data_IF_769218903069
#
_entry.id   IF_769218903069
#
_cell.length_a   1.000
_cell.length_b   1.000
_cell.length_c   1.000
_cell.angle_alpha   90.00
_cell.angle_beta   90.00
_cell.angle_gamma   90.00
#
_symmetry.space_group_name_H-M   'P 1'
#
loop_
_entity.id
_entity.type
_entity.pdbx_description
1 polymer ?
#
# COMPACT_ATOMS: atom_id res chain seq x y z
N UNK A 1 2.39 3.25 -53.84
CA UNK A 1 1.46 3.33 -53.64
C UNK A 1 0.63 4.73 -52.75
N UNK A 2 0.41 6.02 -53.81
CA UNK A 2 -0.27 7.19 -54.05
C UNK A 2 -1.74 6.95 -52.76
N UNK A 3 -1.42 7.34 -51.30
CA UNK A 3 -2.37 7.28 -50.59
C UNK A 3 -3.58 8.35 -50.43
N UNK A 4 -4.97 8.08 -50.96
CA UNK A 4 -5.46 8.83 -51.05
C UNK A 4 -6.63 9.71 -49.92
N UNK A 5 -6.66 11.12 -50.08
CA UNK A 5 -6.61 11.51 -48.96
C UNK A 5 -7.95 11.29 -47.65
N UNK A 6 -8.88 10.38 -48.53
CA UNK A 6 -10.37 10.05 -47.17
C UNK A 6 -9.73 9.03 -46.73
N UNK A 7 -8.65 8.04 -47.05
CA UNK A 7 -8.34 6.70 -46.76
C UNK A 7 -7.33 7.54 -45.46
N UNK A 8 -5.99 8.60 -45.58
CA UNK A 8 -5.81 8.80 -44.18
C UNK A 8 -6.53 9.37 -43.23
N UNK A 9 -7.52 10.50 -43.22
CA UNK A 9 -8.21 10.69 -42.62
C UNK A 9 -9.19 9.58 -41.78
N UNK A 10 -9.76 8.74 -42.78
CA UNK A 10 -10.52 7.48 -41.95
C UNK A 10 -9.25 6.82 -41.01
N UNK A 11 -8.26 6.55 -41.41
CA UNK A 11 -7.20 5.57 -41.17
C UNK A 11 -6.41 6.62 -39.80
N UNK A 12 -6.36 7.76 -39.92
CA UNK A 12 -5.91 8.51 -38.51
C UNK A 12 -7.41 9.17 -37.80
N UNK A 13 -8.67 8.31 -37.75
CA UNK A 13 -9.37 8.06 -37.22
C UNK A 13 -9.45 7.28 -35.75
N UNK A 14 -9.16 5.97 -37.08
CA UNK A 14 -9.00 5.01 -36.35
C UNK A 14 -7.45 4.44 -34.99
N UNK A 15 -6.87 5.23 -35.68
CA UNK A 15 -5.36 5.63 -35.07
C UNK A 15 -5.81 5.75 -33.93
N UNK A 16 -6.51 7.29 -33.65
CA UNK A 16 -7.00 8.43 -32.74
C UNK A 16 -8.03 7.33 -31.32
N UNK A 17 -8.86 6.61 -32.41
CA UNK A 17 -9.85 5.92 -31.26
C UNK A 17 -8.74 4.85 -30.83
N UNK A 18 -7.98 4.16 -31.13
CA UNK A 18 -6.79 3.00 -30.71
C UNK A 18 -6.25 3.99 -29.68
N UNK A 19 -5.69 5.14 -30.14
CA UNK A 19 -4.77 6.12 -28.62
C UNK A 19 -5.73 6.04 -27.82
N UNK A 20 -7.14 6.57 -28.05
CA UNK A 20 -8.04 6.99 -26.42
C UNK A 20 -7.90 5.35 -25.66
N UNK A 21 -8.07 4.62 -26.10
CA UNK A 21 -8.05 3.66 -25.46
C UNK A 21 -6.77 2.73 -25.36
N UNK A 22 -5.38 3.60 -25.51
CA UNK A 22 -4.94 3.14 -24.66
C UNK A 22 -4.24 3.79 -22.99
N UNK A 23 -5.07 4.69 -22.42
CA UNK A 23 -5.28 5.18 -21.38
C UNK A 23 -6.39 3.95 -20.61
N UNK A 24 -7.24 3.37 -20.99
CA UNK A 24 -7.94 2.33 -20.96
C UNK A 24 -6.94 1.22 -20.09
N UNK A 25 -6.02 0.62 -20.77
CA UNK A 25 -4.97 -0.25 -20.21
C UNK A 25 -4.03 0.08 -19.28
N UNK A 26 -3.59 1.75 -19.13
CA UNK A 26 -3.07 2.20 -18.24
C UNK A 26 -3.97 1.85 -16.71
N UNK A 27 -5.30 2.54 -16.95
CA UNK A 27 -6.10 1.97 -15.86
C UNK A 27 -5.98 0.59 -15.54
N UNK A 28 -5.76 -0.18 -16.29
CA UNK A 28 -5.77 -2.11 -16.29
C UNK A 28 -4.63 -2.26 -15.40
N UNK A 29 -4.10 -1.66 -15.96
CA UNK A 29 -2.53 -1.80 -15.46
C UNK A 29 -1.97 -0.93 -14.32
N UNK A 30 -2.42 -0.53 -13.67
CA UNK A 30 -2.66 0.54 -12.41
C UNK A 30 -3.53 -0.53 -11.33
N UNK A 31 -4.54 -0.73 -12.09
CA UNK A 31 -5.58 -1.70 -11.02
C UNK A 31 -4.71 -3.14 -10.70
N UNK A 32 -4.32 -3.19 -11.82
CA UNK A 32 -3.20 -4.88 -11.88
C UNK A 32 -2.19 -4.46 -10.39
N UNK A 33 -1.61 -3.31 -10.80
CA UNK A 33 -0.31 -3.16 -9.78
C UNK A 33 -0.90 -3.04 -8.27
N UNK A 34 -2.13 -2.51 -8.40
CA UNK A 34 -2.81 -2.17 -6.79
C UNK A 34 -3.17 -3.65 -6.78
N UNK A 35 -3.50 -4.58 -7.13
CA UNK A 35 -3.97 -5.93 -7.34
C UNK A 35 -2.49 -6.25 -6.65
N UNK A 36 -1.43 -6.22 -7.16
CA UNK A 36 -0.21 -6.78 -6.70
C UNK A 36 0.17 -6.30 -5.31
N UNK A 37 0.27 -5.10 -4.95
CA UNK A 37 0.56 -4.49 -3.74
C UNK A 37 -0.25 -5.26 -2.62
N UNK A 38 -1.17 -6.20 -2.85
CA UNK A 38 -1.94 -6.67 -2.06
C UNK A 38 -1.90 -8.26 -1.76
N UNK A 39 -0.90 -8.39 -2.62
CA UNK A 39 -0.52 -9.66 -2.95
C UNK A 39 -1.00 -10.58 -3.73
N UNK A 40 -1.86 -10.13 -4.69
CA UNK A 40 -2.48 -10.90 -5.89
C UNK A 40 -1.09 -10.69 -7.41
N UNK A 41 0.20 -11.89 -7.13
CA UNK A 41 0.67 -11.15 -8.04
C UNK A 41 0.50 -11.67 -9.29
N UNK A 42 -0.61 -12.85 -9.64
CA UNK A 42 -1.24 -13.35 -11.11
C UNK A 42 -1.42 -12.10 -11.92
N UNK A 43 -2.10 -11.07 -11.51
CA UNK A 43 -2.54 -10.31 -12.51
C UNK A 43 -1.44 -8.99 -12.94
N UNK A 44 -0.77 -8.60 -12.17
CA UNK A 44 -0.03 -7.69 -13.26
C UNK A 44 0.81 -8.46 -14.92
N UNK A 45 1.41 -9.19 -14.43
CA UNK A 45 1.84 -10.21 -15.90
C UNK A 45 0.85 -10.10 -16.86
N UNK A 46 0.05 -10.91 -16.62
CA UNK A 46 -1.70 -10.93 -17.78
C UNK A 46 -1.57 -9.45 -17.93
N UNK A 47 -2.15 -8.93 -17.32
CA UNK A 47 -1.93 -7.24 -17.77
C UNK A 47 -1.38 -6.52 -18.60
N UNK A 48 0.21 -6.59 -18.26
CA UNK A 48 1.44 -6.21 -19.22
C UNK A 48 1.43 -7.31 -20.76
N UNK A 49 0.89 -8.30 -20.18
CA UNK A 49 0.71 -9.25 -21.56
C UNK A 49 0.08 -8.97 -22.61
N UNK A 50 -1.32 -8.56 -22.16
CA UNK A 50 -2.20 -7.85 -22.80
C UNK A 50 -2.36 -7.02 -23.48
N UNK A 51 -1.30 -5.60 -22.81
CA UNK A 51 -0.77 -4.30 -23.36
C UNK A 51 0.26 -4.75 -24.42
N UNK A 52 0.96 -5.45 -24.00
CA UNK A 52 2.08 -6.13 -25.64
C UNK A 52 1.46 -6.54 -26.67
N UNK A 53 0.68 -7.32 -26.16
CA UNK A 53 -0.63 -7.87 -27.44
C UNK A 53 -1.09 -6.74 -28.14
N UNK A 54 -1.59 -5.50 -27.61
CA UNK A 54 -2.37 -4.50 -28.35
C UNK A 54 -0.89 -4.04 -28.93
N UNK A 55 0.29 -3.50 -28.04
CA UNK A 55 1.11 -3.03 -28.81
C UNK A 55 1.63 -3.57 -30.34
N UNK A 56 1.81 -4.31 -30.08
CA UNK A 56 1.75 -5.28 -31.46
C UNK A 56 1.11 -5.22 -32.55
N UNK A 57 -0.06 -5.00 -32.73
CA UNK A 57 -1.10 -4.20 -32.91
C UNK A 57 -0.88 -3.03 -33.40
N UNK A 58 -1.22 -2.49 -32.85
CA UNK A 58 -0.30 -0.58 -33.30
C UNK A 58 0.84 -0.78 -33.99
N UNK A 59 1.90 -1.66 -33.34
CA UNK A 59 2.99 -1.53 -34.79
C UNK A 59 2.66 -1.84 -36.39
N UNK A 60 2.19 -2.98 -35.92
CA UNK A 60 1.60 -3.60 -37.17
C UNK A 60 0.55 -2.60 -38.35
N UNK A 61 -0.38 -2.16 -37.83
CA UNK A 61 -0.88 -0.72 -38.18
C UNK A 61 0.01 0.61 -38.67
N UNK A 62 0.67 0.89 -37.86
CA UNK A 62 1.92 1.66 -38.08
C UNK A 62 2.77 1.41 -39.39
N UNK A 63 2.98 0.02 -39.49
CA UNK A 63 4.03 -0.13 -40.39
C UNK A 63 2.98 -0.29 -41.50
N UNK A 64 1.77 -1.04 -41.66
CA UNK A 64 0.57 -0.92 -42.96
C UNK A 64 0.50 0.16 -43.34
N UNK A 65 -0.02 1.36 -42.39
CA UNK A 65 -1.03 2.32 -42.69
C UNK A 65 0.44 3.39 -42.72
N UNK A 66 0.64 3.81 -42.39
CA UNK A 66 2.01 4.50 -41.97
C UNK A 66 3.55 4.18 -43.10
N UNK A 67 3.54 3.33 -43.33
CA UNK A 67 4.67 2.54 -43.96
C UNK A 67 5.98 3.02 -43.45
N UNK A 68 6.16 2.66 -42.21
CA UNK A 68 7.01 2.88 -41.28
C UNK A 68 6.86 1.52 -40.27
N UNK A 69 8.12 0.63 -40.90
CA UNK A 69 8.00 -0.70 -40.20
C UNK A 69 8.87 -0.35 -38.91
N UNK A 70 7.74 -0.96 -37.52
CA UNK A 70 8.26 -0.91 -36.17
C UNK A 70 9.01 -2.27 -35.57
N UNK A 71 10.20 -2.51 -35.67
CA UNK A 71 10.64 -4.14 -35.44
C UNK A 71 9.83 -3.95 -33.60
N UNK A 72 9.69 -5.57 -33.37
CA UNK A 72 9.53 -6.11 -32.05
C UNK A 72 10.82 -5.92 -30.35
N UNK A 73 11.11 -5.03 -30.11
CA UNK A 73 11.85 -4.82 -29.31
C UNK A 73 11.64 -5.92 -27.69
N UNK A 74 10.62 -6.28 -27.51
CA UNK A 74 10.75 -7.43 -26.34
C UNK A 74 11.64 -8.33 -26.36
N UNK A 75 12.01 -8.85 -25.17
CA UNK A 75 13.32 -10.25 -24.99
C UNK A 75 12.34 -11.48 -25.55
N UNK A 76 12.66 -12.43 -25.80
CA UNK A 76 11.86 -13.91 -26.02
C UNK A 76 11.27 -14.24 -24.63
N UNK A 77 10.19 -15.22 -24.83
CA UNK A 77 10.03 -15.51 -23.70
C UNK A 77 10.78 -16.81 -22.77
N UNK A 78 11.01 -16.90 -21.18
CA UNK A 78 11.43 -17.85 -20.73
C UNK A 78 11.09 -19.22 -21.03
N UNK A 79 12.19 -19.77 -21.38
CA UNK A 79 11.94 -21.30 -21.85
C UNK A 79 11.19 -22.13 -20.32
N UNK A 80 10.30 -23.24 -21.24
CA UNK A 80 9.95 -23.75 -20.14
C UNK A 80 10.56 -25.01 -19.24
N UNK A 81 10.17 -24.62 -17.92
CA UNK A 81 11.62 -25.43 -16.52
C UNK A 81 11.12 -27.12 -17.10
N UNK A 82 12.58 -27.10 -17.24
CA UNK A 82 12.36 -29.00 -17.09
C UNK A 82 12.77 -29.88 -16.71
N UNK A 83 12.13 -30.72 -16.11
CA UNK A 83 11.67 -31.83 -15.17
C UNK A 83 13.28 -32.84 -14.94
N UNK A 84 14.09 -33.04 -14.10
CA UNK A 84 15.62 -33.52 -14.12
C UNK A 84 15.00 -34.87 -13.71
N UNK A 85 15.95 -35.77 -13.84
CA UNK A 85 15.86 -37.13 -13.77
C UNK A 85 15.33 -37.70 -12.15
N UNK A 86 15.94 -36.98 -11.08
CA UNK A 86 14.85 -37.08 -9.49
C UNK A 86 13.56 -36.98 -9.76
N UNK A 87 13.03 -36.12 -10.72
CA UNK A 87 11.42 -35.88 -10.91
C UNK A 87 11.23 -34.46 -10.26
N UNK A 88 11.95 -34.00 -10.06
CA UNK A 88 12.20 -32.45 -9.21
C UNK A 88 12.54 -31.23 -10.61
N UNK A 89 12.24 -29.89 -9.99
CA UNK A 89 12.41 -28.69 -10.74
C UNK A 89 13.78 -28.36 -10.39
N UNK A 90 14.55 -27.50 -11.35
CA UNK A 90 15.62 -27.14 -10.78
C UNK A 90 15.05 -25.25 -11.20
N UNK A 91 15.85 -24.27 -10.66
CA UNK A 91 15.80 -22.71 -11.05
C UNK A 91 16.79 -22.33 -10.03
N UNK A 92 17.77 -22.37 -10.82
CA UNK A 92 19.65 -21.97 -9.93
C UNK A 92 19.94 -22.87 -9.29
N UNK A 93 19.99 -21.73 -7.89
CA UNK A 93 20.25 -22.52 -6.60
C UNK A 93 18.81 -23.42 -5.75
N UNK A 94 17.78 -23.29 -6.27
CA UNK A 94 16.94 -23.89 -5.27
C UNK A 94 16.25 -25.19 -5.98
N UNK A 95 15.58 -26.13 -5.82
CA UNK A 95 15.03 -27.54 -6.05
C UNK A 95 13.53 -27.21 -5.53
N UNK A 96 12.42 -26.98 -6.91
CA UNK A 96 10.71 -27.31 -6.44
C UNK A 96 10.48 -28.61 -7.05
N UNK A 97 9.23 -28.97 -6.40
CA UNK A 97 8.38 -29.95 -6.69
C UNK A 97 7.35 -29.88 -7.63
N UNK A 98 7.28 -28.36 -7.68
CA UNK A 98 6.26 -28.12 -9.04
C UNK A 98 6.64 -27.36 -9.36
N UNK A 99 6.54 -27.01 -11.32
CA UNK A 99 6.82 -26.32 -11.93
C UNK A 99 6.31 -24.88 -12.11
N UNK A 100 4.92 -25.49 -11.65
CA UNK A 100 3.84 -23.75 -11.78
C UNK A 100 4.58 -22.37 -11.29
N UNK A 101 5.38 -22.66 -9.60
CA UNK A 101 6.00 -21.48 -9.53
C UNK A 101 7.23 -20.83 -10.46
N UNK A 102 7.89 -21.95 -10.72
CA UNK A 102 9.32 -21.47 -11.57
C UNK A 102 8.53 -21.14 -12.68
N UNK A 103 7.26 -21.32 -13.52
CA UNK A 103 6.90 -20.56 -14.49
C UNK A 103 6.52 -19.27 -14.12
N UNK A 104 5.68 -19.09 -13.34
CA UNK A 104 5.28 -17.48 -13.02
C UNK A 104 6.27 -17.06 -12.28
N UNK A 105 7.30 -17.12 -11.60
CA UNK A 105 8.42 -16.15 -11.35
C UNK A 105 9.22 -15.98 -12.33
N UNK A 106 9.84 -17.10 -13.17
CA UNK A 106 10.44 -16.91 -14.37
C UNK A 106 9.19 -15.40 -15.59
N UNK A 107 8.19 -15.91 -15.21
CA UNK A 107 7.18 -15.17 -16.10
C UNK A 107 7.45 -13.16 -15.43
N UNK A 108 6.96 -13.53 -14.36
CA UNK A 108 7.05 -11.74 -13.75
C UNK A 108 8.31 -11.09 -13.86
N UNK A 109 9.43 -11.84 -13.15
CA UNK A 109 10.92 -11.17 -13.78
C UNK A 109 11.13 -10.75 -15.17
N UNK A 110 11.28 -11.55 -16.07
CA UNK A 110 10.87 -11.47 -17.86
C UNK A 110 10.07 -10.52 -17.60
N UNK A 111 8.89 -10.48 -17.57
CA UNK A 111 8.16 -9.18 -17.59
C UNK A 111 8.36 -7.68 -17.20
N UNK A 112 8.88 -7.64 -15.69
CA UNK A 112 9.56 -6.48 -15.49
C UNK A 112 10.97 -5.96 -15.45
N UNK A 113 11.43 -7.41 -15.73
CA UNK A 113 13.16 -6.77 -16.23
C UNK A 113 13.29 -6.62 -17.81
N UNK A 114 11.88 -6.15 -18.76
CA UNK A 114 11.88 -5.71 -19.62
C UNK A 114 12.27 -4.64 -20.09
N UNK A 115 13.63 -3.82 -19.97
CA UNK A 115 13.53 -2.32 -20.57
C UNK A 115 12.21 -1.91 -21.75
N UNK A 116 11.51 -2.31 -22.26
CA UNK A 116 11.27 -1.97 -23.62
C UNK A 116 9.59 -1.77 -22.46
N UNK A 117 9.20 -2.69 -21.92
CA UNK A 117 7.86 -2.66 -20.78
C UNK A 117 7.73 -0.78 -20.28
N UNK A 118 8.66 -0.40 -19.92
CA UNK A 118 8.76 0.98 -19.22
C UNK A 118 8.19 1.88 -20.24
N UNK A 119 9.38 1.63 -21.42
CA UNK A 119 9.01 2.71 -22.76
C UNK A 119 7.55 2.60 -22.96
N UNK A 120 6.87 1.66 -23.14
CA UNK A 120 5.97 1.08 -23.76
C UNK A 120 4.73 1.82 -22.61
N UNK A 121 4.66 1.80 -21.73
CA UNK A 121 4.02 2.62 -20.78
C UNK A 121 3.97 3.95 -20.80
N UNK A 122 5.02 4.42 -21.05
CA UNK A 122 5.58 6.07 -21.36
C UNK A 122 4.36 6.42 -22.33
N UNK A 123 4.82 5.66 -23.58
CA UNK A 123 4.22 5.66 -24.75
C UNK A 123 2.51 5.87 -24.65
N UNK A 124 2.30 4.75 -24.58
CA UNK A 124 0.89 4.92 -24.08
C UNK A 124 -0.03 6.19 -22.92
N UNK A 125 0.71 6.20 -22.38
CA UNK A 125 0.56 7.87 -21.60
C UNK A 125 0.22 8.85 -22.61
N UNK A 126 1.61 9.03 -23.53
CA UNK A 126 1.37 9.77 -24.16
C UNK A 126 0.67 9.78 -25.37
N UNK A 127 0.37 8.45 -25.98
CA UNK A 127 -0.44 8.30 -26.97
C UNK A 127 -1.88 8.75 -27.42
N UNK A 128 -3.04 8.84 -26.59
CA UNK A 128 -3.92 9.73 -26.74
C UNK A 128 -3.79 11.02 -27.15
N UNK A 129 -3.06 11.40 -26.20
CA UNK A 129 -2.75 13.07 -27.00
C UNK A 129 -2.33 13.21 -28.10
N UNK A 130 -1.12 12.52 -28.76
CA UNK A 130 -0.01 12.04 -29.69
C UNK A 130 -1.71 11.64 -30.97
N UNK A 131 -2.34 10.64 -30.60
CA UNK A 131 -3.64 10.71 -31.58
C UNK A 131 -4.35 11.62 -31.55
N UNK A 132 -4.70 12.26 -31.19
CA UNK A 132 -5.68 13.72 -31.03
C UNK A 132 -5.22 14.68 -31.92
N UNK A 133 -3.98 14.67 -31.73
CA UNK A 133 -2.61 16.12 -32.31
C UNK A 133 -2.81 15.18 -34.20
N UNK A 134 -2.53 14.00 -34.08
CA UNK A 134 -2.85 13.70 -35.35
C UNK A 134 -4.14 13.56 -36.13
N UNK A 135 -5.37 13.58 -35.43
CA UNK A 135 -6.18 13.77 -36.24
C UNK A 135 -6.32 15.20 -36.56
N UNK A 136 -5.67 16.32 -35.98
CA UNK A 136 -5.85 17.95 -36.12
C UNK A 136 -4.96 17.84 -37.69
N UNK A 137 -3.53 17.25 -37.51
CA UNK A 137 -2.47 17.47 -38.39
C UNK A 137 -3.08 16.91 -39.56
N UNK A 138 -3.34 15.25 -39.39
CA UNK A 138 -4.19 14.76 -40.87
C UNK A 138 -4.99 15.63 -41.79
N UNK A 139 -5.87 16.61 -41.25
CA UNK A 139 -6.55 17.15 -41.58
C UNK A 139 -6.22 17.95 -42.67
N UNK A 140 -4.90 19.18 -41.72
CA UNK A 140 -3.98 19.97 -42.41
C UNK A 140 -2.92 19.46 -43.49
N UNK A 141 -2.46 18.11 -42.93
CA UNK A 141 -0.83 18.20 -44.03
C UNK A 141 -1.12 16.87 -44.81
N UNK A 142 -2.26 16.20 -44.79
CA UNK A 142 -2.77 14.91 -45.30
C UNK A 142 -1.86 13.41 -44.92
N UNK A 143 -1.32 12.87 -45.99
CA UNK A 143 -0.69 11.50 -45.74
C UNK A 143 0.92 11.98 -45.23
N UNK A 144 1.15 13.10 -44.94
CA UNK A 144 2.53 13.47 -44.30
C UNK A 144 2.79 13.25 -42.68
N UNK A 145 1.14 13.62 -42.44
CA UNK A 145 1.44 13.60 -41.15
C UNK A 145 1.15 12.36 -40.06
N UNK A 146 0.97 11.07 -40.90
CA UNK A 146 0.54 9.78 -41.21
C UNK A 146 2.04 9.28 -40.85
N UNK A 147 2.81 9.30 -41.78
CA UNK A 147 4.06 9.18 -42.05
C UNK A 147 4.91 9.93 -40.67
N UNK A 148 5.14 11.06 -40.73
CA UNK A 148 5.49 11.62 -39.13
C UNK A 148 5.33 10.66 -37.74
N UNK A 149 3.75 10.68 -37.20
CA UNK A 149 3.02 9.52 -36.36
C UNK A 149 4.02 8.11 -36.42
N UNK A 150 3.85 7.40 -37.79
CA UNK A 150 4.84 6.05 -38.06
C UNK A 150 5.87 6.56 -37.32
N UNK A 151 7.05 7.34 -37.50
CA UNK A 151 8.25 7.88 -37.01
C UNK A 151 8.26 8.03 -35.34
N UNK A 152 7.54 8.71 -35.07
CA UNK A 152 7.30 9.22 -33.96
C UNK A 152 7.12 7.93 -32.91
N UNK A 153 5.88 6.66 -33.22
CA UNK A 153 5.72 5.69 -32.96
C UNK A 153 6.90 4.50 -33.37
N UNK A 154 8.07 4.61 -34.05
CA UNK A 154 8.92 3.93 -34.17
C UNK A 154 10.37 4.56 -33.64
N UNK A 155 10.09 5.81 -33.41
CA UNK A 155 11.41 6.31 -31.78
C UNK A 155 10.44 5.51 -30.86
N UNK A 156 9.49 5.43 -30.16
CA UNK A 156 9.00 5.24 -28.88
C UNK A 156 9.12 3.46 -29.20
N UNK A 157 8.47 2.86 -29.77
CA UNK A 157 8.18 1.42 -29.99
C UNK A 157 9.49 0.93 -30.10
N UNK A 158 10.33 1.18 -30.93
CA UNK A 158 11.80 0.62 -31.97
C UNK A 158 12.70 0.39 -30.99
N UNK A 159 13.59 -0.79 -30.92
CA UNK A 159 14.54 -1.00 -30.44
C UNK A 159 15.74 -0.16 -30.32
N UNK A 160 16.01 0.54 -28.81
CA UNK A 160 17.17 0.97 -28.46
C UNK A 160 17.88 0.29 -27.58
N UNK A 161 18.98 -0.02 -28.34
CA UNK A 161 20.25 -0.80 -26.97
C UNK A 161 19.90 -0.13 -25.93
N UNK A 162 20.48 -0.54 -24.72
CA UNK A 162 20.28 0.46 -23.72
C UNK A 162 21.53 0.58 -23.29
N UNK A 163 21.43 2.02 -23.08
CA UNK A 163 23.21 2.87 -23.43
C UNK A 163 23.48 2.41 -21.84
N UNK A 164 24.76 2.20 -21.18
CA UNK A 164 25.58 1.86 -20.02
C UNK A 164 24.93 2.99 -19.12
N UNK A 165 24.72 4.05 -19.41
CA UNK A 165 24.37 5.96 -18.66
C UNK A 165 22.64 5.09 -17.90
N UNK A 166 21.95 4.89 -19.11
CA UNK A 166 20.69 4.11 -18.79
C UNK A 166 20.58 3.12 -17.60
N UNK A 167 21.22 2.15 -17.37
CA UNK A 167 21.83 0.85 -16.32
C UNK A 167 22.41 1.55 -15.23
N UNK A 168 22.87 3.10 -15.41
CA UNK A 168 22.75 3.94 -14.24
C UNK A 168 22.32 4.21 -13.89
N UNK A 169 21.32 5.40 -14.50
CA UNK A 169 20.04 5.75 -14.07
C UNK A 169 19.49 4.69 -13.44
N UNK A 170 19.14 3.82 -13.78
CA UNK A 170 18.25 2.43 -13.86
C UNK A 170 18.26 2.46 -12.17
N UNK A 171 19.63 2.00 -12.13
CA UNK A 171 19.88 1.36 -10.66
C UNK A 171 19.94 2.36 -9.40
N UNK A 172 20.22 3.87 -9.83
CA UNK A 172 20.20 4.55 -9.03
C UNK A 172 18.51 4.99 -8.75
N UNK A 173 17.87 4.85 -9.84
CA UNK A 173 15.85 5.18 -9.53
C UNK A 173 15.61 3.54 -8.87
N UNK A 174 15.83 2.51 -9.12
CA UNK A 174 15.90 1.35 -8.33
C UNK A 174 16.08 1.38 -6.78
N UNK A 175 17.61 2.15 -6.24
CA UNK A 175 17.90 2.35 -5.42
C UNK A 175 17.47 3.30 -4.74
N UNK A 176 16.56 4.70 -5.37
CA UNK A 176 16.25 5.46 -4.65
C UNK A 176 14.78 5.07 -4.17
N UNK A 177 14.24 4.20 -5.15
CA UNK A 177 12.67 3.35 -5.43
C UNK A 177 12.58 2.51 -4.02
N UNK A 178 13.68 1.60 -3.43
CA UNK A 178 13.89 1.13 -2.26
C UNK A 178 14.13 2.43 -1.29
N UNK A 179 14.70 3.05 -1.09
CA UNK A 179 15.24 4.01 -0.18
C UNK A 179 13.50 4.65 0.84
N UNK A 180 12.63 5.10 -0.46
CA UNK A 180 11.45 5.80 -0.44
C UNK A 180 10.62 4.45 0.14
N UNK A 181 10.21 3.13 -0.63
CA UNK A 181 9.74 2.26 -0.12
C UNK A 181 9.95 1.83 1.62
N UNK A 182 10.81 1.39 2.03
CA UNK A 182 11.70 2.13 3.48
C UNK A 182 11.27 2.90 4.36
N UNK A 183 11.33 4.30 3.85
CA UNK A 183 10.56 5.47 4.23
C UNK A 183 9.53 5.12 4.43
N UNK A 184 8.82 4.97 3.33
CA UNK A 184 7.34 5.16 3.89
C UNK A 184 6.78 4.21 4.94
N UNK A 185 7.32 2.56 4.50
CA UNK A 185 7.32 1.88 5.85
C UNK A 185 7.77 1.65 7.14
N UNK A 186 9.04 2.72 7.24
CA UNK A 186 9.16 3.58 8.54
C UNK A 186 7.96 4.42 9.12
N UNK A 187 7.49 5.51 8.23
CA UNK A 187 6.69 5.91 8.37
C UNK A 187 5.27 5.53 8.88
N UNK A 188 5.12 4.65 8.26
CA UNK A 188 3.62 3.55 8.73
C UNK A 188 3.64 3.19 9.97
N UNK A 189 5.61 2.23 9.90
CA UNK A 189 5.55 1.92 11.85
C UNK A 189 5.28 3.03 12.57
N UNK A 190 6.23 4.39 12.24
CA UNK A 190 5.96 5.51 13.36
C UNK A 190 4.69 5.92 14.18
N UNK A 191 3.92 5.92 12.91
CA UNK A 191 2.38 6.05 12.76
C UNK A 191 1.62 4.88 13.83
N UNK A 192 1.98 3.58 13.88
CA UNK A 192 0.96 2.41 14.16
C UNK A 192 2.20 2.36 15.82
N UNK A 193 3.46 2.79 15.96
CA UNK A 193 3.86 2.72 17.26
C UNK A 193 3.20 4.02 18.19
N UNK A 194 3.10 5.19 17.03
CA UNK A 194 2.59 6.33 17.84
C UNK A 194 0.66 6.11 18.42
N UNK A 195 0.12 5.38 18.11
CA UNK A 195 -0.99 5.09 18.45
C UNK A 195 -1.13 3.95 19.38
N UNK A 196 -0.11 3.30 19.36
CA UNK A 196 -0.07 2.44 20.41
C UNK A 196 0.60 2.89 21.59
N UNK A 197 1.35 4.23 21.53
CA UNK A 197 1.84 4.46 22.69
C UNK A 197 0.27 5.60 23.14
N UNK A 198 -0.47 5.83 22.28
CA UNK A 198 -1.37 6.46 22.85
C UNK A 198 -2.91 5.93 23.56
N UNK A 199 -2.29 4.47 23.18
CA UNK A 199 -3.38 3.08 23.37
C UNK A 199 -2.89 3.09 24.82
N UNK A 200 -1.96 3.03 24.94
CA UNK A 200 -1.22 2.38 26.37
C UNK A 200 -1.92 2.80 27.64
N UNK A 201 -1.98 3.83 28.09
CA UNK A 201 -2.99 4.74 29.15
C UNK A 201 -4.19 3.73 29.61
N UNK A 202 -4.66 3.35 28.04
CA UNK A 202 -6.15 3.09 28.34
C UNK A 202 -6.04 1.57 28.46
N UNK A 203 -5.02 0.93 28.05
CA UNK A 203 -4.57 -0.55 28.09
C UNK A 203 -4.73 -1.22 29.41
N UNK A 204 -4.89 -0.48 30.88
CA UNK A 204 -4.82 -1.09 32.19
C UNK A 204 -6.97 -1.66 31.91
N UNK A 205 -7.56 -0.17 31.57
CA UNK A 205 -9.22 -0.22 31.67
C UNK A 205 -9.47 -1.02 30.75
N UNK A 206 -8.67 -1.08 29.13
CA UNK A 206 -9.20 -2.32 28.32
C UNK A 206 -8.88 -3.64 28.71
N UNK A 207 -7.99 -3.94 29.53
CA UNK A 207 -7.85 -4.92 29.89
C UNK A 207 -9.05 -5.62 31.22
N UNK A 208 -9.60 -4.42 32.19
CA UNK A 208 -10.57 -4.82 33.04
C UNK A 208 -12.05 -5.17 31.98
N UNK A 209 -12.12 -4.01 31.92
CA UNK A 209 -13.47 -4.18 30.36
C UNK A 209 -13.59 -5.35 30.03
N UNK A 210 -12.48 -5.38 28.81
CA UNK A 210 -12.33 -7.39 28.33
C UNK A 210 -12.57 -8.73 29.36
N UNK A 211 -12.93 -8.16 30.66
CA UNK A 211 -13.43 -9.55 31.58
C UNK A 211 -15.02 -9.51 31.41
N UNK A 212 -15.60 -8.51 30.98
CA UNK A 212 -17.13 -8.76 31.22
C UNK A 212 -17.31 -9.62 30.44
N UNK A 213 -16.74 -9.78 28.45
CA UNK A 213 -17.20 -10.83 27.53
C UNK A 213 -16.90 -12.42 28.37
N UNK A 214 -16.08 -13.00 28.81
CA UNK A 214 -16.39 -14.17 29.55
C UNK A 214 -17.11 -14.12 30.78
N UNK A 215 -17.02 -13.28 31.42
CA UNK A 215 -18.35 -13.14 32.43
C UNK A 215 -19.35 -13.13 32.31
N UNK A 216 -19.86 -12.57 30.96
CA UNK A 216 -21.15 -12.81 30.56
C UNK A 216 -21.61 -13.98 29.88
N UNK A 217 -20.48 -14.39 29.08
CA UNK A 217 -20.22 -16.08 28.79
C UNK A 217 -20.62 -16.98 30.03
N UNK A 218 -19.85 -17.23 31.14
CA UNK A 218 -19.76 -17.64 32.57
C UNK A 218 -21.51 -17.66 33.21
N UNK A 219 -21.90 -16.42 32.95
CA UNK A 219 -23.32 -16.24 33.28
C UNK A 219 -24.32 -16.87 32.58
N UNK A 220 -23.96 -17.27 31.22
CA UNK A 220 -25.28 -17.59 30.29
C UNK A 220 -24.89 -19.41 30.22
N UNK A 221 -23.57 -19.55 30.75
CA UNK A 221 -23.29 -21.29 30.56
C UNK A 221 -24.09 -21.49 31.80
N UNK A 222 -23.91 -20.96 33.14
CA UNK A 222 -24.50 -21.32 34.47
C UNK A 222 -25.87 -20.95 34.19
N UNK A 223 -26.23 -20.50 33.75
CA UNK A 223 -28.07 -20.49 33.34
C UNK A 223 -28.73 -21.20 32.50
N UNK A 224 -27.97 -21.59 31.95
CA UNK A 224 -28.50 -22.97 30.86
C UNK A 224 -28.26 -24.18 31.12
N UNK A 225 -26.89 -24.59 31.58
CA UNK A 225 -26.33 -25.69 31.89
C UNK A 225 -26.02 -26.13 33.30
N UNK A 226 -26.47 -24.91 34.32
CA UNK A 226 -26.55 -24.99 35.75
C UNK A 226 -24.95 -25.16 36.51
N UNK A 227 -24.24 -25.57 35.22
CA UNK A 227 -22.68 -25.53 35.71
C UNK A 227 -22.09 -24.13 36.42
N UNK A 228 -21.52 -24.27 37.49
CA UNK A 228 -20.71 -23.07 37.83
C UNK A 228 -19.32 -23.08 37.50
N UNK A 229 -18.70 -22.11 36.53
CA UNK A 229 -17.57 -21.87 36.62
C UNK A 229 -17.09 -20.66 37.15
N UNK A 230 -16.10 -20.83 38.00
CA UNK A 230 -15.51 -19.55 39.42
C UNK A 230 -14.96 -18.59 38.14
N UNK A 231 -15.11 -17.43 38.14
CA UNK A 231 -14.18 -16.39 38.09
C UNK A 231 -12.05 -16.36 38.35
N UNK A 232 -11.47 -16.64 37.68
CA UNK A 232 -10.46 -16.85 37.89
C UNK A 232 -9.52 -15.87 38.28
N UNK A 233 -9.73 -14.65 38.08
CA UNK A 233 -9.69 -13.25 38.09
C UNK A 233 -9.37 -13.21 39.81
N UNK A 234 -8.39 -12.30 40.43
CA UNK A 234 -8.46 -11.58 41.78
C UNK A 234 -9.29 -10.78 41.73
N UNK A 235 -10.12 -10.35 42.87
CA UNK A 235 -11.01 -9.21 43.47
C UNK A 235 -10.10 -8.06 43.17
N UNK A 236 -10.72 -7.15 43.02
CA UNK A 236 -9.42 -5.51 43.45
C UNK A 236 -8.93 -5.42 44.70
N UNK A 237 -8.14 -4.96 45.28
CA UNK A 237 -7.05 -4.91 46.29
C UNK A 237 -8.11 -3.80 47.35
N UNK A 238 -8.37 -4.33 48.13
CA UNK A 238 -9.26 -3.52 49.56
C UNK A 238 -8.34 -2.13 49.44
N UNK A 239 -9.02 -1.09 49.85
CA UNK A 239 -8.60 0.12 50.06
C UNK A 239 -7.52 0.17 51.42
N UNK A 240 -6.65 0.89 51.50
CA UNK A 240 -5.86 0.63 52.71
C UNK A 240 -6.86 1.88 54.04
N UNK A 241 -6.07 1.00 54.69
CA UNK A 241 -7.13 1.20 56.16
C UNK A 241 -6.08 2.25 56.78
N UNK A 242 -6.70 3.79 57.38
CA UNK A 242 -5.92 4.32 57.95
C UNK A 242 -5.45 4.12 59.61
N UNK A 243 -4.87 4.19 59.64
CA UNK A 243 -4.18 3.97 60.79
C UNK A 243 -4.60 5.38 61.94
N UNK A 244 -4.62 5.01 63.14
CA UNK A 244 -4.91 5.91 64.44
C UNK A 244 -4.02 7.11 64.22
N UNK A 245 -2.69 7.28 63.51
CA UNK A 245 -2.10 8.36 62.86
C UNK A 245 -1.99 9.29 62.01
N UNK A 246 -3.32 8.79 61.39
CA UNK A 246 -3.46 9.28 60.23
C UNK A 246 -2.64 9.05 58.62
N UNK A 247 -1.57 8.09 58.88
CA UNK A 247 -0.90 7.84 58.15
C UNK A 247 -1.95 6.25 57.37
N UNK A 248 -1.44 5.95 56.58
CA UNK A 248 -2.10 4.80 55.37
C UNK A 248 -1.09 3.91 54.69
N UNK A 249 -0.72 2.76 55.18
CA UNK A 249 0.41 1.74 54.60
C UNK A 249 0.05 1.04 53.38
N UNK A 250 0.98 1.47 52.74
CA UNK A 250 1.14 0.44 51.31
C UNK A 250 2.49 -0.48 50.97
N UNK A 251 2.26 -1.67 51.52
CA UNK A 251 3.23 -2.55 51.22
C UNK A 251 4.31 -2.08 52.62
N UNK A 252 5.68 -1.67 52.31
CA UNK A 252 6.80 -1.28 52.89
C UNK A 252 6.35 0.43 52.99
N UNK A 253 5.58 1.04 52.10
CA UNK A 253 5.73 2.81 52.35
C UNK A 253 4.84 3.01 53.13
N UNK A 254 5.18 4.45 54.20
CA UNK A 254 3.92 5.01 54.58
C UNK A 254 4.01 6.44 54.06
N UNK A 255 2.01 6.43 53.74
CA UNK A 255 1.88 7.57 53.23
C UNK A 255 0.97 8.38 53.92
N UNK A 256 1.17 9.77 54.20
CA UNK A 256 0.28 11.04 54.69
C UNK A 256 -0.54 11.44 53.86
N UNK A 257 -1.80 10.66 54.54
CA UNK A 257 -3.22 11.76 54.06
C UNK A 257 -3.44 13.04 53.93
N UNK A 258 -3.98 13.59 53.34
CA UNK A 258 -3.76 15.15 52.91
C UNK A 258 -5.05 15.23 53.89
N UNK A 259 -5.32 15.35 55.21
CA UNK A 259 -6.09 15.46 55.90
C UNK A 259 -6.76 16.95 55.70
N UNK A 260 -7.09 17.86 54.88
CA UNK A 260 -7.52 18.38 54.72
C UNK A 260 -8.90 18.78 55.19
N UNK A 261 -9.47 18.93 56.54
CA UNK A 261 -10.89 18.83 56.94
C UNK A 261 -12.27 19.47 56.25
N UNK A 262 -12.24 18.66 54.82
CA UNK A 262 -13.54 19.59 54.88
C UNK A 262 -14.74 18.95 55.28
N UNK A 263 -14.54 19.97 56.05
CA UNK A 263 -16.41 19.97 57.08
C UNK A 263 -17.51 20.40 56.02
N UNK A 264 -17.89 19.69 55.19
CA UNK A 264 -18.80 20.18 54.12
C UNK A 264 -19.71 18.89 53.18
N UNK A 265 -20.48 18.17 53.65
CA UNK A 265 -21.52 17.41 52.89
C UNK A 265 -20.94 17.21 51.58
N UNK A 266 -20.19 15.92 51.07
CA UNK A 266 -20.35 15.36 50.08
C UNK A 266 -19.60 15.82 48.91
N UNK A 267 -18.08 15.70 48.64
CA UNK A 267 -17.29 15.68 47.68
C UNK A 267 -15.71 15.44 47.71
N UNK A 268 -15.17 14.62 47.22
CA UNK A 268 -14.03 14.07 46.94
C UNK A 268 -13.14 15.16 46.46
N UNK A 269 -12.53 16.16 46.52
CA UNK A 269 -11.57 16.83 46.31
C UNK A 269 -10.06 16.30 46.20
N UNK A 270 -9.23 16.66 45.34
CA UNK A 270 -8.24 16.26 45.01
C UNK A 270 -6.92 17.73 45.49
N UNK A 271 -6.09 16.88 46.48
CA UNK A 271 -5.39 18.44 46.47
C UNK A 271 -4.07 18.57 45.65
N UNK A 272 -3.40 19.29 45.26
CA UNK A 272 -2.77 19.39 44.68
C UNK A 272 -1.31 20.21 45.65
N UNK A 273 0.07 19.89 46.00
CA UNK A 273 1.03 19.86 46.72
C UNK A 273 1.77 21.15 45.95
N UNK A 274 2.18 21.88 47.14
CA UNK A 274 2.48 23.62 46.93
C UNK A 274 4.13 22.82 46.34
N UNK A 275 4.82 23.77 45.86
CA UNK A 275 6.50 23.79 45.85
C UNK A 275 6.82 23.71 47.07
N UNK A 276 8.21 23.56 47.48
CA UNK A 276 9.04 23.58 48.53
C UNK A 276 9.72 25.42 48.66
N UNK A 277 9.18 25.66 49.61
CA UNK A 277 9.71 27.45 49.91
C UNK A 277 8.46 28.13 50.30
N UNK A 278 7.49 27.59 50.08
CA UNK A 278 6.31 28.71 50.68
C UNK A 278 5.86 29.00 52.39
N UNK A 279 5.94 29.92 52.73
CA UNK A 279 5.79 29.94 54.21
C UNK A 279 4.35 30.18 54.58
N UNK A 280 3.60 30.20 53.76
CA UNK A 280 2.17 30.38 53.89
C UNK A 280 1.26 29.02 53.74
N UNK A 281 0.24 28.96 54.96
CA UNK A 281 -0.19 27.47 55.29
C UNK A 281 -0.87 27.32 53.62
N UNK A 282 -1.20 26.16 53.17
CA UNK A 282 -1.84 25.27 52.02
C UNK A 282 -3.73 25.97 52.31
N UNK A 283 -3.75 26.48 50.87
CA UNK A 283 -4.90 26.89 51.08
C UNK A 283 -5.51 26.02 49.96
N UNK A 284 -6.33 25.37 50.35
CA UNK A 284 -7.71 24.28 49.90
C UNK A 284 -8.48 25.02 48.62
N UNK A 285 -8.10 24.62 47.54
CA UNK A 285 -9.06 25.38 46.35
C UNK A 285 -10.06 24.40 46.29
N UNK A 286 -11.04 24.52 46.44
CA UNK A 286 -12.74 23.72 46.16
C UNK A 286 -12.85 23.79 44.30
N UNK A 287 -12.52 23.42 43.56
CA UNK A 287 -13.26 23.78 41.92
C UNK A 287 -14.24 22.70 42.03
N UNK A 288 -15.34 23.39 42.28
CA UNK A 288 -16.84 23.21 42.05
C UNK A 288 -16.50 22.83 40.32
N UNK A 289 -16.96 21.23 39.87
CA UNK A 289 -17.21 20.86 38.62
C UNK A 289 -18.33 19.58 39.04
N UNK A 290 -19.55 20.64 38.68
CA UNK A 290 -20.86 19.40 38.67
C UNK A 290 -20.49 19.59 37.02
N UNK A 291 -21.48 18.54 36.33
CA UNK A 291 -22.64 18.14 35.96
C UNK A 291 -23.41 17.64 35.90
N UNK A 292 -25.10 17.34 36.21
CA UNK A 292 -25.80 16.66 36.25
C UNK A 292 -26.01 15.61 35.11
N UNK A 293 -26.15 14.65 35.45
CA UNK A 293 -27.29 13.34 35.06
C UNK A 293 -27.47 12.35 35.84
#
# INVERSE_FOLDING_TARGET
>A
MSMTYPTAVRRAFVLAGLALLSWFDVLVELFAFVLLCVGLVFFLPSAILWARGRSRRTRALAGSWCGVEVPDPYRPAPPEPERERDGWYRDGNQLFKRSWWIRANRRINWVLDDPAVGRELQWQLVNPVAGLVLLVATVLSGPRALRGYGRWTRWWLGHHPARPRDRWLHRHTESLGHQIGILVLGLIHLVLAFVQLLALPFFPALVVASRTVPDTARREIHNWTGVRIPRPYLPPPPLPVPRADGLFQVGKQLNRLCAGRCSGRGSAGSCVTPRPGATSPPRCWCRSFRPCC
#
